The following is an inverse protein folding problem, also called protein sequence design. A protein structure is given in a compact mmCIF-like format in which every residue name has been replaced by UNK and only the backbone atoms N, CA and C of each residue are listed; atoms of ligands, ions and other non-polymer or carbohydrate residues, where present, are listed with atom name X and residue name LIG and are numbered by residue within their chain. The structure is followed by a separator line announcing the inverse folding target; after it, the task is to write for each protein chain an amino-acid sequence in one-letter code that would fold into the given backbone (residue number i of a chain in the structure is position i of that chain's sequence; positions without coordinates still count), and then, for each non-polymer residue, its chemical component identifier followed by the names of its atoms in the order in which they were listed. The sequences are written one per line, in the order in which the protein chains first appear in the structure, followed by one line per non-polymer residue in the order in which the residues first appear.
data_IF_080792204001
#
_entry.id   IF_080792204001
#
_cell.length_a   1.000
_cell.length_b   1.000
_cell.length_c   1.000
_cell.angle_alpha   90.00
_cell.angle_beta   90.00
_cell.angle_gamma   90.00
#
_symmetry.space_group_name_H-M   'P 1'
#
loop_
_entity.id
_entity.type
_entity.pdbx_description
1 polymer ?
#
# COMPACT_ATOMS: atom_id res chain seq x y z
N UNK A 1 12.24 46.68 -41.89
CA UNK A 1 12.74 44.85 -41.89
C UNK A 1 12.89 44.77 -40.29
N UNK A 2 11.56 44.41 -39.79
CA UNK A 2 11.32 43.97 -38.54
C UNK A 2 12.27 42.76 -38.25
N UNK A 3 12.78 41.90 -37.67
CA UNK A 3 13.29 40.91 -37.03
C UNK A 3 12.53 39.86 -36.62
N UNK A 4 12.40 38.54 -37.22
CA UNK A 4 11.47 37.72 -37.27
C UNK A 4 11.09 37.37 -35.69
N UNK A 5 9.95 37.23 -35.04
CA UNK A 5 9.44 37.01 -33.77
C UNK A 5 10.20 34.92 -33.54
N UNK A 6 10.80 35.09 -32.19
CA UNK A 6 11.24 33.31 -32.09
C UNK A 6 9.92 32.54 -31.90
N UNK A 7 10.31 31.58 -32.49
CA UNK A 7 8.99 30.55 -32.47
C UNK A 7 8.43 30.26 -30.81
N UNK A 8 7.15 30.26 -30.63
CA UNK A 8 6.74 30.15 -29.33
C UNK A 8 6.81 28.66 -28.66
N UNK A 9 8.38 28.49 -27.60
CA UNK A 9 8.19 27.57 -27.07
C UNK A 9 7.23 26.49 -25.82
N UNK A 10 7.03 26.03 -26.64
CA UNK A 10 5.74 24.83 -25.72
C UNK A 10 5.80 25.50 -24.56
N UNK A 11 5.06 26.62 -24.01
CA UNK A 11 4.84 26.53 -22.75
C UNK A 11 4.41 25.09 -22.18
N UNK A 12 4.82 24.77 -21.59
CA UNK A 12 4.74 23.63 -20.74
C UNK A 12 3.37 23.68 -19.94
N UNK A 13 2.27 23.08 -20.62
CA UNK A 13 1.29 23.30 -19.80
C UNK A 13 0.95 23.02 -18.76
N UNK A 14 0.50 23.24 -17.97
CA UNK A 14 -0.13 22.97 -16.10
C UNK A 14 -0.24 21.32 -15.86
N UNK A 15 -0.65 20.77 -17.17
CA UNK A 15 -0.62 19.13 -16.72
C UNK A 15 0.35 18.58 -16.87
N UNK A 16 1.43 18.79 -17.62
CA UNK A 16 2.63 18.29 -18.07
C UNK A 16 3.27 18.01 -16.06
N UNK A 17 3.25 19.30 -15.49
CA UNK A 17 3.61 18.79 -13.90
C UNK A 17 2.79 17.91 -13.42
N UNK A 18 1.63 17.88 -13.37
CA UNK A 18 0.99 16.85 -12.74
C UNK A 18 0.92 15.03 -13.68
N UNK A 19 1.23 15.13 -14.63
CA UNK A 19 1.36 13.89 -15.77
C UNK A 19 3.09 13.45 -14.99
N UNK A 20 3.58 14.16 -14.87
CA UNK A 20 5.33 13.53 -13.96
C UNK A 20 5.14 13.17 -12.55
N UNK A 21 4.24 14.22 -12.11
CA UNK A 21 4.46 13.76 -10.42
C UNK A 21 3.10 12.09 -10.49
N UNK A 22 2.54 12.07 -10.96
CA UNK A 22 1.45 11.01 -10.97
C UNK A 22 2.34 9.79 -11.22
N UNK A 23 3.43 9.84 -12.68
CA UNK A 23 4.33 8.89 -12.89
C UNK A 23 5.18 8.96 -12.14
N UNK A 24 5.96 9.82 -11.27
CA UNK A 24 6.84 8.65 -10.46
C UNK A 24 6.21 8.44 -9.04
N UNK A 25 4.72 8.99 -8.74
CA UNK A 25 4.62 8.48 -7.90
C UNK A 25 4.00 7.20 -7.96
N UNK A 26 3.84 6.73 -9.31
CA UNK A 26 3.13 5.38 -9.54
C UNK A 26 4.13 4.19 -9.49
N UNK A 27 5.86 4.73 -9.60
CA UNK A 27 7.35 4.35 -10.06
C UNK A 27 7.31 4.28 -8.80
N UNK A 28 7.52 4.97 -7.76
CA UNK A 28 7.72 4.61 -5.87
C UNK A 28 6.89 3.20 -5.51
N UNK A 29 5.59 3.50 -6.31
CA UNK A 29 4.58 2.01 -5.55
C UNK A 29 4.73 0.91 -6.53
N UNK A 30 5.59 0.68 -7.55
CA UNK A 30 6.06 -0.40 -8.05
C UNK A 30 6.85 -1.48 -7.41
N UNK A 31 7.91 -1.53 -6.32
CA UNK A 31 8.30 -2.16 -5.81
C UNK A 31 7.57 -2.92 -4.71
N UNK A 32 6.47 -2.17 -4.11
CA UNK A 32 5.86 -2.54 -2.89
C UNK A 32 4.36 -3.39 -3.34
N UNK A 33 4.32 -3.37 -4.69
CA UNK A 33 3.07 -3.91 -5.33
C UNK A 33 3.48 -5.09 -5.79
N UNK A 34 5.22 -5.11 -6.62
CA UNK A 34 5.49 -6.81 -6.30
C UNK A 34 6.19 -7.35 -4.94
N UNK A 35 6.19 -6.82 -4.12
CA UNK A 35 6.65 -7.26 -2.77
C UNK A 35 5.71 -7.99 -2.31
N UNK A 36 4.48 -6.96 -2.15
CA UNK A 36 2.64 -7.63 -1.83
C UNK A 36 2.40 -8.91 -2.39
N UNK A 37 2.96 -8.64 -3.67
CA UNK A 37 2.35 -9.54 -4.54
C UNK A 37 3.18 -11.33 -4.24
N UNK A 38 4.23 -10.95 -3.75
CA UNK A 38 5.07 -12.37 -3.77
C UNK A 38 4.83 -12.65 -2.04
N UNK A 39 4.64 -11.42 -1.38
CA UNK A 39 3.98 -12.14 0.50
C UNK A 39 2.74 -12.73 -0.17
N UNK A 40 1.50 -12.17 -1.20
CA UNK A 40 0.68 -12.92 -1.25
C UNK A 40 0.88 -14.37 -1.92
N UNK A 41 1.11 -14.87 -2.86
CA UNK A 41 1.86 -15.72 -2.66
C UNK A 41 2.42 -16.85 -2.13
N UNK A 42 3.25 -16.24 -1.37
CA UNK A 42 4.23 -17.11 0.00
C UNK A 42 3.52 -17.77 0.74
N UNK A 43 1.90 -16.46 0.99
CA UNK A 43 1.29 -17.01 2.09
C UNK A 43 0.04 -18.19 1.62
N UNK A 44 -0.26 -17.68 0.15
CA UNK A 44 -1.28 -18.53 -0.23
C UNK A 44 -0.50 -20.18 -0.89
N UNK A 45 0.36 -19.98 -0.96
CA UNK A 45 0.71 -21.48 -1.21
C UNK A 45 1.58 -22.21 -0.13
N UNK A 46 2.65 -21.64 0.39
CA UNK A 46 3.47 -22.35 1.31
C UNK A 46 2.95 -22.75 2.94
N UNK A 47 1.65 -21.73 3.39
CA UNK A 47 1.64 -21.67 4.24
C UNK A 47 2.73 -21.89 5.70
N UNK A 48 2.09 -20.84 6.97
CA UNK A 48 2.85 -20.73 7.72
C UNK A 48 4.05 -20.84 7.94
N UNK A 49 4.41 -22.37 7.60
CA UNK A 49 5.63 -23.23 7.76
C UNK A 49 6.88 -22.58 6.83
N UNK A 50 6.46 -22.11 6.43
CA UNK A 50 8.33 -21.79 5.29
C UNK A 50 8.82 -20.52 5.52
N UNK A 51 8.30 -19.71 6.33
CA UNK A 51 8.47 -18.81 6.50
C UNK A 51 9.56 -18.65 7.97
N UNK A 52 10.84 -18.30 7.30
CA UNK A 52 11.93 -18.06 8.10
C UNK A 52 12.20 -17.52 9.42
N UNK A 53 11.62 -16.27 9.90
CA UNK A 53 10.90 -16.19 10.56
C UNK A 53 9.54 -15.13 10.92
N UNK A 54 8.50 -15.77 11.36
CA UNK A 54 6.99 -15.20 11.65
C UNK A 54 7.30 -13.36 12.28
N UNK A 55 7.85 -13.32 13.32
CA UNK A 55 8.15 -12.52 13.78
C UNK A 55 8.30 -11.08 12.46
N UNK A 56 9.40 -11.50 12.21
CA UNK A 56 10.39 -10.70 10.53
C UNK A 56 9.00 -10.32 9.72
N UNK A 57 8.22 -11.48 9.42
CA UNK A 57 7.22 -11.56 8.50
C UNK A 57 5.97 -10.47 8.57
N UNK A 58 5.37 -10.71 10.13
CA UNK A 58 4.62 -9.58 10.77
C UNK A 58 4.47 -8.13 10.56
N UNK A 59 6.48 -8.08 11.19
CA UNK A 59 6.86 -6.57 10.92
C UNK A 59 6.86 -6.20 9.55
N UNK A 60 7.21 -7.03 8.88
CA UNK A 60 7.39 -6.54 6.75
C UNK A 60 6.00 -6.20 6.34
N UNK A 61 4.78 -7.28 7.25
CA UNK A 61 3.84 -6.98 6.11
C UNK A 61 3.28 -5.40 6.96
N UNK A 62 3.50 -5.44 8.61
CA UNK A 62 3.10 -4.12 9.10
C UNK A 62 3.16 -2.73 8.83
N UNK A 63 4.99 -2.98 7.98
CA UNK A 63 5.17 -1.88 7.27
C UNK A 63 5.20 -1.73 5.97
N UNK A 64 4.70 -2.43 5.27
CA UNK A 64 3.85 -2.58 4.00
C UNK A 64 2.68 -1.74 3.65
N UNK A 65 1.96 -2.60 5.06
CA UNK A 65 0.54 -1.89 5.15
C UNK A 65 0.73 -0.35 5.39
N UNK A 66 1.69 0.16 6.38
CA UNK A 66 1.73 1.59 6.42
C UNK A 66 2.55 2.34 5.21
N UNK A 67 3.29 1.61 4.88
CA UNK A 67 3.69 2.46 3.44
C UNK A 67 2.37 2.69 2.48
N UNK A 68 0.91 1.55 2.51
CA UNK A 68 0.30 2.03 1.33
C UNK A 68 -0.63 3.14 2.02
N UNK A 69 -0.60 2.89 3.45
CA UNK A 69 -1.45 4.40 3.64
C UNK A 69 -0.87 5.39 3.44
N UNK A 70 0.44 5.85 3.95
CA UNK A 70 1.12 7.31 3.30
C UNK A 70 1.18 7.52 2.22
N UNK A 71 1.16 6.39 1.02
CA UNK A 71 0.72 6.68 -0.54
C UNK A 71 -0.62 6.57 -0.74
N UNK A 72 -1.46 7.12 -0.25
CA UNK A 72 -2.75 7.48 -0.24
C UNK A 72 -3.40 6.18 -1.53
N UNK A 73 -3.10 4.75 -0.67
CA UNK A 73 -3.44 3.41 -1.57
C UNK A 73 -4.34 2.34 -0.60
N UNK A 74 -5.66 2.71 -0.52
CA UNK A 74 -6.25 2.26 0.78
C UNK A 74 -6.68 1.13 0.51
N UNK A 75 -7.00 0.51 -0.50
CA UNK A 75 -7.28 -0.60 -0.79
C UNK A 75 -6.30 -1.49 -0.77
N UNK A 76 -4.84 -1.68 -1.51
CA UNK A 76 -3.95 -1.85 -0.88
C UNK A 76 -3.62 -2.31 0.61
N UNK A 77 -3.53 -1.12 1.25
CA UNK A 77 -3.68 -1.16 2.75
C UNK A 77 -4.14 -1.89 3.01
N UNK A 78 -5.83 -1.95 2.98
CA UNK A 78 -6.42 -2.57 3.68
C UNK A 78 -6.19 -4.31 3.33
N UNK A 79 -6.22 -4.58 1.86
CA UNK A 79 -5.45 -6.09 1.42
C UNK A 79 -4.13 -6.88 2.42
N UNK A 80 -3.25 -5.93 2.63
CA UNK A 80 -2.20 -5.91 3.23
C UNK A 80 -2.60 -6.37 5.03
N UNK A 81 -3.22 -5.65 5.14
CA UNK A 81 -4.07 -5.49 7.23
C UNK A 81 -4.71 -6.35 7.24
N UNK A 82 -5.29 -7.44 5.91
CA UNK A 82 -6.18 -8.45 6.36
C UNK A 82 -5.11 -9.55 6.09
N UNK A 83 -4.39 -9.40 5.33
CA UNK A 83 -2.99 -10.91 5.08
C UNK A 83 -2.28 -10.46 6.74
N UNK A 84 -1.83 -9.43 7.14
CA UNK A 84 -1.31 -9.71 8.45
C UNK A 84 -2.27 -10.35 9.38
N UNK A 85 -3.65 -9.83 9.54
CA UNK A 85 -4.58 -10.14 10.49
C UNK A 85 -4.50 -12.09 10.61
N UNK A 86 -4.87 -12.76 9.19
CA UNK A 86 -4.97 -13.94 8.92
C UNK A 86 -3.63 -14.65 9.52
N UNK A 87 -2.15 -14.20 9.39
CA UNK A 87 -1.53 -14.66 9.92
C UNK A 87 -0.76 -14.10 11.20
N UNK A 88 -1.34 -13.45 11.87
CA UNK A 88 -1.58 -13.22 13.65
C UNK A 88 -2.22 -14.71 13.86
N UNK A 89 -3.38 -14.63 13.42
CA UNK A 89 -4.37 -15.53 13.73
C UNK A 89 -3.44 -17.35 13.58
N UNK A 90 -2.89 -17.50 12.71
CA UNK A 90 -2.24 -18.77 12.28
C UNK A 90 -1.18 -19.02 13.40
N UNK A 91 -0.89 -17.98 13.53
CA UNK A 91 0.43 -17.91 14.83
C UNK A 91 -0.12 -17.72 16.17
N UNK A 92 -1.41 -17.57 16.40
CA UNK A 92 -2.07 -17.45 17.66
C UNK A 92 -1.03 -16.08 18.09
N UNK A 93 -0.81 -15.39 17.91
CA UNK A 93 -0.70 -14.04 18.27
C UNK A 93 -2.29 -13.45 18.59
N UNK A 94 -2.64 -13.07 19.62
CA UNK A 94 -3.97 -12.26 20.00
C UNK A 94 -3.28 -10.90 19.96
N UNK A 95 -2.29 -10.44 20.43
CA UNK A 95 -1.86 -9.11 20.52
C UNK A 95 -1.91 -8.46 19.13
N UNK A 96 -1.43 -9.19 18.41
CA UNK A 96 -0.83 -8.57 16.56
C UNK A 96 -2.69 -8.62 16.02
N UNK A 97 -3.48 -9.74 16.65
CA UNK A 97 -4.26 -9.53 15.71
C UNK A 97 -5.39 -8.65 16.19
N UNK A 98 -5.13 -8.27 17.35
CA UNK A 98 -6.26 -7.36 18.17
C UNK A 98 -5.68 -5.65 17.26
N UNK A 99 -4.11 -5.15 17.60
CA UNK A 99 -3.84 -4.63 16.58
C UNK A 99 -3.85 -4.54 14.94
N UNK A 100 -3.22 -5.53 14.35
CA UNK A 100 -4.27 -5.54 12.77
C UNK A 100 -5.48 -5.02 12.66
N UNK A 101 -6.47 -5.10 13.57
CA UNK A 101 -7.97 -5.67 13.56
C UNK A 101 -8.48 -3.71 13.73
N UNK A 102 -7.14 -3.03 14.89
CA UNK A 102 -7.42 -1.45 14.80
C UNK A 102 -7.13 -1.02 13.85
N UNK A 103 -6.17 -1.41 13.21
CA UNK A 103 -5.41 -0.88 12.11
C UNK A 103 -6.66 -0.86 11.16
N UNK A 104 -7.34 -1.75 10.96
CA UNK A 104 -7.98 -2.31 9.73
C UNK A 104 -9.62 -1.07 10.12
N UNK A 105 -10.21 -1.42 11.06
CA UNK A 105 -11.20 -0.52 11.75
C UNK A 105 -11.08 1.46 11.55
N UNK A 106 -9.70 1.50 12.16
CA UNK A 106 -9.39 2.98 11.51
C UNK A 106 -9.26 3.68 9.99
N UNK A 107 -8.75 2.57 9.20
CA UNK A 107 -9.00 2.53 7.70
C UNK A 107 -10.05 2.51 7.48
N UNK A 108 -11.06 1.80 7.49
CA UNK A 108 -12.50 1.25 7.32
C UNK A 108 -13.22 2.78 7.42
N UNK A 109 -13.01 3.45 8.93
CA UNK A 109 -13.55 5.11 9.30
C UNK A 109 -12.87 6.20 8.17
N UNK A 110 -11.68 5.82 7.69
CA UNK A 110 -11.30 6.98 6.99
C UNK A 110 -11.92 6.75 5.36
N UNK A 111 -11.87 5.44 4.95
CA UNK A 111 -12.55 5.31 3.77
C UNK A 111 -14.30 5.50 3.72
N UNK A 112 -15.05 5.91 4.73
CA UNK A 112 -16.21 6.37 4.63
C UNK A 112 -17.04 5.31 4.94
N UNK A 113 -16.68 3.77 5.30
CA UNK A 113 -16.87 2.30 5.39
C UNK A 113 -17.52 1.89 7.43
N UNK A 114 -18.18 2.83 7.36
CA UNK A 114 -18.26 2.73 8.85
C UNK A 114 -19.36 1.11 9.28
N UNK A 115 -20.19 0.90 8.59
CA UNK A 115 -20.76 -0.38 7.93
C UNK A 115 -19.55 -1.64 8.34
N UNK A 116 -18.74 -1.47 7.39
CA UNK A 116 -17.61 -2.58 7.67
C UNK A 116 -16.75 -2.46 8.84
N UNK A 117 -16.63 -1.57 10.13
CA UNK A 117 -16.21 -1.49 10.81
C UNK A 117 -16.61 -1.71 11.89
N UNK A 118 -17.66 -2.04 11.76
CA UNK A 118 -18.41 -2.42 13.15
C UNK A 118 -17.59 -4.22 13.21
N UNK A 119 -16.48 -4.23 14.69
CA UNK A 119 -16.06 -5.17 14.93
C UNK A 119 -16.97 -6.30 15.92
#
# INVERSE_FOLDING_TARGET
PEPPEPPEGEQPQPWDGISCSLSSESALSKPLDEAFSLWKQLLENAGTAEVRSPEQTLSSLQLLGSLYCLQDKPIQALQTLLLLRALCQQLRDPLGTANALSQLCQLLLQLGCPSQAQV
#
